data_IF_472878035372
#
_entry.id   IF_472878035372
#
_cell.length_a   1.000
_cell.length_b   1.000
_cell.length_c   1.000
_cell.angle_alpha   90.00
_cell.angle_beta   90.00
_cell.angle_gamma   90.00
#
_symmetry.space_group_name_H-M   'P 1'
#
loop_
_entity.id
_entity.type
_entity.pdbx_description
1 polymer ?
#
# COMPACT_ATOMS: atom_id res chain seq x y z
N UNK A 1 3.91 -6.58 -22.88
CA UNK A 1 3.20 -6.18 -21.42
C UNK A 1 4.18 -5.30 -20.93
N UNK A 2 3.81 -3.92 -20.46
CA UNK A 2 4.29 -3.29 -19.42
C UNK A 2 4.27 -4.17 -17.96
N UNK A 3 5.45 -4.73 -17.63
CA UNK A 3 5.27 -4.99 -15.90
C UNK A 3 4.85 -3.69 -15.28
N UNK A 4 4.02 -3.88 -14.96
CA UNK A 4 3.76 -2.34 -13.53
C UNK A 4 4.04 -2.91 -12.23
N UNK A 5 4.49 -2.20 -12.09
CA UNK A 5 5.54 -2.27 -10.73
C UNK A 5 4.57 -2.94 -9.75
N UNK A 6 4.37 -3.53 -8.67
CA UNK A 6 3.42 -4.07 -7.97
C UNK A 6 4.25 -3.92 -6.09
N UNK A 7 3.47 -4.21 -5.21
CA UNK A 7 3.82 -3.81 -3.88
C UNK A 7 3.04 -5.19 -3.29
N UNK A 8 3.84 -5.59 -2.01
CA UNK A 8 2.99 -6.39 -0.71
C UNK A 8 3.26 -5.52 0.70
N UNK A 9 2.35 -5.67 0.82
CA UNK A 9 2.01 -5.42 2.31
C UNK A 9 1.55 -6.21 3.17
N UNK A 10 1.96 -6.85 4.41
CA UNK A 10 1.71 -7.98 5.28
C UNK A 10 1.44 -6.61 6.51
N UNK A 11 0.33 -6.81 6.77
CA UNK A 11 -0.38 -6.43 8.59
C UNK A 11 0.61 -6.94 9.52
N UNK A 12 1.05 -5.92 10.64
CA UNK A 12 1.66 -6.54 11.67
C UNK A 12 0.50 -6.26 13.00
N UNK A 13 -0.49 -5.80 12.57
CA UNK A 13 -1.22 -5.44 14.05
C UNK A 13 -2.57 -5.31 13.40
N UNK A 14 -3.58 -5.36 13.97
CA UNK A 14 -4.98 -4.94 13.41
C UNK A 14 -5.02 -3.37 12.51
N UNK A 15 -5.77 -3.13 11.76
CA UNK A 15 -6.45 -2.23 11.20
C UNK A 15 -5.04 -1.28 10.84
N UNK A 16 -4.08 -2.15 9.98
CA UNK A 16 -3.70 -1.05 9.24
C UNK A 16 -4.66 -0.58 7.68
N UNK A 17 -4.15 0.68 7.86
CA UNK A 17 -4.86 1.50 6.44
C UNK A 17 -4.05 1.66 5.58
N UNK A 18 -4.28 0.62 4.07
CA UNK A 18 -3.58 1.15 2.82
C UNK A 18 -4.04 2.01 2.10
N UNK A 19 -3.55 3.04 1.56
CA UNK A 19 -4.41 4.52 1.05
C UNK A 19 -3.86 4.75 -0.26
N UNK A 20 -4.53 4.38 -1.12
CA UNK A 20 -4.27 4.82 -2.55
C UNK A 20 -4.38 6.24 -2.92
N UNK A 21 -3.28 6.91 -3.62
CA UNK A 21 -3.66 8.35 -3.90
C UNK A 21 -3.34 8.35 -5.55
N UNK A 22 -4.73 9.40 -5.94
CA UNK A 22 -4.75 9.43 -7.29
C UNK A 22 -3.91 10.04 -8.12
N UNK A 23 -3.57 9.33 -9.14
CA UNK A 23 -2.84 10.15 -10.56
C UNK A 23 -3.17 10.88 -11.10
N UNK A 24 -2.63 12.11 -11.05
CA UNK A 24 -2.96 13.64 -12.24
C UNK A 24 -2.64 14.76 -11.35
N UNK A 25 -2.94 15.97 -11.81
CA UNK A 25 -3.40 17.12 -10.79
C UNK A 25 -3.24 17.27 -10.02
N UNK A 26 -4.21 16.70 -9.19
CA UNK A 26 -4.51 16.52 -8.01
C UNK A 26 -3.93 15.36 -7.21
N UNK A 27 -2.98 15.19 -6.12
CA UNK A 27 -2.98 13.78 -4.92
C UNK A 27 -3.98 14.15 -4.12
N UNK A 28 -4.99 13.45 -4.17
CA UNK A 28 -5.87 12.90 -3.10
C UNK A 28 -6.30 11.69 -2.77
N UNK A 29 -6.83 11.24 -1.28
CA UNK A 29 -7.33 9.97 -0.92
C UNK A 29 -8.24 9.27 -1.92
N UNK A 30 -8.59 8.24 -2.76
CA UNK A 30 -9.44 7.77 -2.98
C UNK A 30 -10.11 6.09 -3.14
N UNK A 31 -9.11 5.12 -2.70
CA UNK A 31 -9.29 4.26 -1.77
C UNK A 31 -8.98 3.96 -0.76
N UNK A 32 -9.61 3.49 0.47
CA UNK A 32 -8.89 3.19 1.22
C UNK A 32 -9.41 1.63 2.08
N UNK A 33 -8.02 0.63 2.22
CA UNK A 33 -7.88 -1.21 2.34
C UNK A 33 -7.64 -0.78 3.72
N UNK A 34 -8.79 -1.66 4.84
CA UNK A 34 -8.15 -2.15 6.30
C UNK A 34 -7.91 -3.44 5.68
N UNK A 35 -6.34 -3.83 6.86
CA UNK A 35 -5.97 -5.13 7.05
C UNK A 35 -5.89 -5.16 8.14
N UNK A 36 -6.39 -6.61 8.71
CA UNK A 36 -6.77 -6.88 10.13
C UNK A 36 -5.04 -8.07 10.40
N UNK A 37 -4.41 -7.96 11.57
CA UNK A 37 -3.06 -8.72 11.94
C UNK A 37 -2.98 -10.17 11.13
N UNK A 38 -2.17 -9.95 10.02
CA UNK A 38 -1.31 -11.53 9.44
C UNK A 38 -2.00 -11.28 7.93
N UNK A 39 -3.21 -10.38 8.02
CA UNK A 39 -3.63 -10.21 6.39
C UNK A 39 -2.57 -9.86 5.26
N UNK A 40 -2.71 -10.25 4.06
CA UNK A 40 -1.78 -9.75 3.05
C UNK A 40 -1.97 -9.27 1.84
N UNK A 41 -1.95 -7.95 1.56
CA UNK A 41 -2.35 -7.50 0.31
C UNK A 41 -1.11 -7.13 -0.86
N UNK A 42 -1.54 -7.60 -2.22
CA UNK A 42 -0.89 -7.86 -2.95
C UNK A 42 -1.57 -6.60 -4.18
N UNK A 43 -0.95 -5.52 -4.33
CA UNK A 43 -1.82 -4.88 -5.78
C UNK A 43 -0.75 -3.76 -6.22
N UNK A 44 -1.35 -3.49 -7.72
CA UNK A 44 -0.40 -3.34 -8.47
C UNK A 44 -0.54 -1.13 -8.91
N UNK A 45 0.69 -0.59 -8.93
CA UNK A 45 0.10 0.41 -9.62
C UNK A 45 -0.64 0.61 -10.31
N UNK A 46 -1.52 1.53 -10.89
CA UNK A 46 -2.81 1.26 -11.86
C UNK A 46 -2.98 2.84 -12.38
N UNK A 47 -3.51 3.09 -13.42
CA UNK A 47 -3.93 4.64 -14.09
C UNK A 47 -4.42 4.98 -13.17
N UNK A 48 -5.36 4.82 -12.20
CA UNK A 48 -6.01 5.94 -11.22
C UNK A 48 -4.82 5.32 -9.82
N UNK A 49 -4.29 4.75 -8.91
CA UNK A 49 -3.08 5.17 -8.45
C UNK A 49 -1.89 5.23 -8.46
N UNK A 50 -1.30 6.23 -8.15
CA UNK A 50 0.00 6.77 -8.65
C UNK A 50 1.00 6.84 -7.51
N UNK A 51 0.37 6.62 -6.33
CA UNK A 51 1.22 6.62 -4.76
C UNK A 51 0.54 5.79 -3.67
N UNK A 52 1.09 5.49 -2.91
CA UNK A 52 0.29 4.39 -1.98
C UNK A 52 1.02 4.79 -0.45
N UNK A 53 0.11 5.06 0.35
CA UNK A 53 0.21 5.21 1.98
C UNK A 53 -0.05 4.25 2.84
N UNK A 54 1.14 4.03 3.81
CA UNK A 54 0.57 2.76 4.53
C UNK A 54 0.55 3.52 5.99
N UNK A 55 -0.44 2.99 7.01
CA UNK A 55 0.03 3.26 8.17
C UNK A 55 -0.53 2.35 9.07
N UNK A 56 0.35 2.39 10.13
CA UNK A 56 0.18 1.18 11.39
C UNK A 56 1.27 -0.15 11.04
N UNK A 57 1.34 -0.66 11.72
CA UNK A 57 2.89 -1.46 12.00
C UNK A 57 2.22 -2.71 10.61
N UNK A 58 3.36 -2.64 9.56
CA UNK A 58 3.55 -3.22 8.18
C UNK A 58 4.81 -3.68 7.90
N UNK A 59 5.01 -4.93 7.13
CA UNK A 59 6.08 -5.02 6.36
C UNK A 59 5.30 -5.10 5.14
N UNK A 60 6.39 -4.09 4.51
CA UNK A 60 6.08 -4.07 2.75
C UNK A 60 7.48 -4.61 1.82
N UNK A 61 7.10 -4.79 0.88
CA UNK A 61 7.69 -5.09 0.05
C UNK A 61 7.78 -4.93 -1.40
N UNK A 62 8.73 -4.43 -2.05
CA UNK A 62 8.80 -4.19 -3.43
C UNK A 62 9.82 -4.62 -4.15
N UNK A 63 9.58 -4.36 -5.67
CA UNK A 63 10.81 -4.87 -6.38
C UNK A 63 12.22 -3.49 -5.87
N UNK A 64 12.39 -3.32 -4.76
CA UNK A 64 13.44 -2.28 -4.30
C UNK A 64 13.44 -2.79 -2.73
N UNK A 65 13.26 -3.81 -2.78
CA UNK A 65 13.64 -4.29 -1.22
C UNK A 65 12.14 -4.18 0.08
N UNK A 66 12.50 -4.80 0.85
CA UNK A 66 11.80 -5.42 2.53
C UNK A 66 11.85 -3.49 3.11
N UNK A 67 10.62 -3.18 3.43
CA UNK A 67 10.41 -1.65 4.77
C UNK A 67 9.32 -2.12 5.35
N UNK A 68 9.78 -1.88 6.63
CA UNK A 68 8.51 -1.95 7.91
C UNK A 68 8.63 -0.71 8.31
N UNK A 69 7.10 -0.06 8.69
CA UNK A 69 6.00 0.56 9.38
C UNK A 69 5.96 0.45 10.41
N UNK A 70 6.39 1.72 11.28
CA UNK A 70 5.75 1.54 12.91
C UNK A 70 4.74 2.26 13.10
N UNK A 71 3.97 1.25 14.30
CA UNK A 71 2.77 1.72 14.85
C UNK A 71 2.87 3.38 15.10
N UNK A 72 1.82 3.94 15.46
CA UNK A 72 1.64 5.16 15.54
C UNK A 72 0.90 4.87 17.60
#
# INVERSE_FOLDING_TARGET
MRENDFFVIKAEEDGVNVIGLTRGNTTRFHHSEKLDAGEVMIAQFTEHTSAVKVRGKATIQTNHGEMKTEGS
#
